data_IF_608679803121
#
_entry.id   IF_608679803121
#
_cell.length_a   1.000
_cell.length_b   1.000
_cell.length_c   1.000
_cell.angle_alpha   90.00
_cell.angle_beta   90.00
_cell.angle_gamma   90.00
#
_symmetry.space_group_name_H-M   'P 1'
#
loop_
_entity.id
_entity.type
_entity.pdbx_description
1 polymer ?
#
# COMPACT_ATOMS: atom_id res chain seq x y z
N UNK A 1 -47.62 34.01 -1.47
CA UNK A 1 -46.21 33.67 -2.01
C UNK A 1 -45.26 33.13 -0.95
N UNK A 2 -45.34 32.39 0.00
CA UNK A 2 -44.49 31.85 1.00
C UNK A 2 -44.36 30.22 0.10
N UNK A 3 -45.26 29.47 -0.96
CA UNK A 3 -44.48 28.19 -0.90
C UNK A 3 -43.91 27.84 -2.15
N UNK A 4 -43.29 28.92 -3.19
CA UNK A 4 -42.14 28.73 -4.17
C UNK A 4 -40.94 29.25 -3.74
N UNK A 5 -40.99 29.72 -2.35
CA UNK A 5 -38.83 30.08 -1.68
C UNK A 5 -38.76 28.54 -0.79
N UNK A 6 -39.53 27.95 -0.41
CA UNK A 6 -39.46 26.21 0.41
C UNK A 6 -38.75 25.46 -0.61
N UNK A 7 -39.23 25.06 -1.62
CA UNK A 7 -39.18 24.36 -2.90
C UNK A 7 -37.83 24.35 -3.47
N UNK A 8 -37.34 26.10 -3.42
CA UNK A 8 -36.40 26.11 -4.23
C UNK A 8 -34.65 26.17 -2.79
N UNK A 9 -35.11 26.22 -1.77
CA UNK A 9 -34.47 26.12 -0.58
C UNK A 9 -33.90 24.33 -0.42
N UNK A 10 -34.97 23.64 -0.38
CA UNK A 10 -34.94 22.26 -0.50
C UNK A 10 -33.84 21.48 -1.79
N UNK A 11 -34.20 22.54 -3.16
CA UNK A 11 -33.36 21.64 -4.47
C UNK A 11 -32.17 22.20 -3.76
N UNK A 12 -31.64 23.40 -3.45
CA UNK A 12 -29.96 23.82 -3.55
C UNK A 12 -29.52 22.90 -2.32
N UNK A 13 -29.81 22.72 -1.17
CA UNK A 13 -29.67 21.83 -0.17
C UNK A 13 -29.04 20.28 -0.49
N UNK A 14 -30.05 19.86 -1.65
CA UNK A 14 -29.67 18.45 -1.86
C UNK A 14 -28.84 18.21 -2.99
N UNK A 15 -28.86 19.20 -3.89
CA UNK A 15 -27.61 20.14 -4.49
C UNK A 15 -26.41 19.72 -4.09
N UNK A 16 -26.42 20.86 -3.18
CA UNK A 16 -24.89 20.94 -2.14
C UNK A 16 -24.75 19.51 -1.52
N UNK A 17 -25.74 19.04 -0.63
CA UNK A 17 -25.30 17.68 -0.62
C UNK A 17 -24.22 16.57 -1.51
N UNK A 18 -25.15 16.55 -2.43
CA UNK A 18 -24.68 15.36 -3.80
C UNK A 18 -23.34 16.17 -3.95
N UNK A 19 -23.14 16.97 -4.59
CA UNK A 19 -21.80 17.78 -5.07
C UNK A 19 -20.96 17.32 -4.12
N UNK A 20 -20.98 17.96 -2.62
CA UNK A 20 -20.09 17.59 -1.36
C UNK A 20 -19.54 15.67 -1.33
N UNK A 21 -21.15 15.54 -1.84
CA UNK A 21 -20.52 13.38 -1.27
C UNK A 21 -19.92 13.25 -2.49
N UNK A 22 -19.89 13.67 -4.20
CA UNK A 22 -19.60 13.18 -5.04
C UNK A 22 -17.94 13.59 -5.40
N UNK A 23 -17.49 14.47 -4.74
CA UNK A 23 -15.80 15.64 -4.36
C UNK A 23 -15.50 14.21 -3.26
N UNK A 24 -16.13 13.91 -2.03
CA UNK A 24 -15.01 12.63 -1.39
C UNK A 24 -14.92 11.26 -1.60
N UNK A 25 -15.94 11.04 -2.64
CA UNK A 25 -15.77 9.36 -3.37
C UNK A 25 -14.41 9.40 -4.51
N UNK A 26 -14.31 10.92 -4.96
CA UNK A 26 -13.25 11.05 -6.47
C UNK A 26 -11.45 10.57 -6.04
N UNK A 27 -11.15 10.93 -4.80
CA UNK A 27 -9.80 10.82 -4.87
C UNK A 27 -9.07 9.72 -4.24
N UNK A 28 -9.77 8.63 -4.46
CA UNK A 28 -9.16 7.25 -3.88
C UNK A 28 -8.50 6.42 -5.23
N UNK A 29 -7.91 7.53 -6.34
CA UNK A 29 -7.04 6.45 -7.58
C UNK A 29 -5.80 6.88 -6.82
N UNK A 30 -5.01 5.58 -6.95
CA UNK A 30 -3.75 5.21 -6.32
C UNK A 30 -2.78 6.08 -7.75
N UNK A 31 -1.82 7.21 -7.73
CA UNK A 31 -0.99 7.10 -8.95
C UNK A 31 -0.90 6.00 -9.60
N UNK A 32 -0.54 6.11 -11.15
CA UNK A 32 -0.11 5.32 -12.51
C UNK A 32 1.05 4.59 -11.92
N UNK A 33 2.17 5.24 -11.40
CA UNK A 33 3.28 4.39 -11.23
C UNK A 33 3.22 3.99 -9.97
N UNK A 34 2.23 3.98 -9.41
CA UNK A 34 2.56 3.14 -7.71
C UNK A 34 1.66 1.78 -8.47
N UNK A 35 0.38 2.54 -8.84
CA UNK A 35 -0.40 1.08 -9.46
C UNK A 35 0.40 0.05 -10.35
N UNK A 36 1.56 0.78 -11.28
CA UNK A 36 1.98 -0.19 -11.95
C UNK A 36 2.98 -1.28 -11.00
N UNK A 37 3.63 -0.81 -10.12
CA UNK A 37 4.63 -1.31 -9.19
C UNK A 37 3.62 -2.93 -8.31
N UNK A 38 2.01 -1.79 -8.00
CA UNK A 38 1.91 -3.56 -7.48
C UNK A 38 0.88 -3.85 -8.56
N UNK A 39 0.75 -3.49 -9.46
CA UNK A 39 0.74 -4.54 -9.92
C UNK A 39 1.56 -6.01 -10.84
N UNK A 40 2.54 -5.31 -10.80
CA UNK A 40 4.21 -6.13 -10.84
C UNK A 40 4.67 -7.29 -9.50
N UNK A 41 3.61 -6.66 -8.43
CA UNK A 41 3.87 -7.07 -6.59
C UNK A 41 2.81 -8.15 -7.12
N UNK A 42 1.43 -8.19 -7.50
CA UNK A 42 0.34 -8.85 -7.44
C UNK A 42 0.81 -10.11 -9.25
N UNK A 43 1.39 -9.62 -9.89
CA UNK A 43 2.15 -10.36 -10.86
C UNK A 43 2.62 -11.59 -10.02
N UNK A 44 4.02 -10.59 -9.08
CA UNK A 44 5.12 -11.84 -9.19
C UNK A 44 4.08 -12.94 -7.89
N UNK A 45 2.98 -12.38 -6.80
CA UNK A 45 2.39 -12.81 -5.95
C UNK A 45 1.48 -14.18 -6.39
N UNK A 46 0.98 -13.61 -7.04
CA UNK A 46 -0.50 -14.41 -7.70
C UNK A 46 0.43 -15.70 -8.50
N UNK A 47 1.39 -15.62 -9.19
CA UNK A 47 1.79 -16.86 -9.48
C UNK A 47 1.74 -18.45 -8.24
N UNK A 48 2.29 -17.82 -7.00
CA UNK A 48 2.38 -18.85 -6.07
C UNK A 48 0.92 -18.81 -5.61
N UNK A 49 -0.15 -17.39 -5.00
CA UNK A 49 -1.17 -17.40 -4.34
C UNK A 49 -2.14 -16.09 -4.86
N UNK A 50 -2.80 -16.84 -5.54
CA UNK A 50 -3.82 -15.38 -6.19
C UNK A 50 -4.67 -14.49 -5.70
N UNK A 51 -4.33 -13.50 -5.72
CA UNK A 51 -5.03 -12.36 -4.90
C UNK A 51 -5.70 -10.72 -5.77
N UNK A 52 -6.59 -10.78 -4.79
CA UNK A 52 -6.99 -9.46 -5.52
C UNK A 52 -7.36 -8.27 -4.71
N UNK A 53 -7.05 -6.71 -5.25
CA UNK A 53 -7.56 -5.61 -4.94
C UNK A 53 -8.82 -5.25 -4.15
N UNK A 54 -9.23 -5.57 -2.53
CA UNK A 54 -10.73 -4.96 -2.10
C UNK A 54 -10.32 -3.64 -1.79
N UNK A 55 -9.18 -2.72 -1.41
CA UNK A 55 -9.56 -1.55 -0.85
C UNK A 55 -8.19 -0.86 -1.13
N UNK A 56 -8.15 0.26 -1.65
CA UNK A 56 -6.44 1.22 -1.95
C UNK A 56 -7.95 2.60 -1.12
N UNK A 57 -6.57 2.28 0.22
CA UNK A 57 -6.62 3.89 0.97
C UNK A 57 -5.41 4.67 1.21
N UNK A 58 -5.16 6.00 0.57
CA UNK A 58 -3.90 6.57 1.26
C UNK A 58 -3.88 6.72 2.80
N UNK A 59 -2.60 6.62 3.07
CA UNK A 59 -2.50 7.17 4.25
C UNK A 59 -2.33 8.21 4.97
N UNK A 60 -2.72 9.04 5.92
CA UNK A 60 -3.12 10.66 6.12
C UNK A 60 -1.94 10.77 6.68
N UNK A 61 -0.65 10.16 7.48
CA UNK A 61 0.49 10.58 7.74
C UNK A 61 1.66 9.44 7.63
N UNK A 62 1.87 9.39 5.96
CA UNK A 62 2.75 8.46 5.60
C UNK A 62 4.25 8.99 6.43
N UNK A 63 4.81 9.91 6.59
CA UNK A 63 5.71 10.22 7.51
C UNK A 63 6.18 9.28 9.07
N UNK A 64 4.71 8.43 9.08
CA UNK A 64 5.10 7.75 10.54
C UNK A 64 5.05 6.18 9.95
N UNK A 65 5.35 5.97 9.15
CA UNK A 65 5.63 4.54 8.48
C UNK A 65 7.10 4.65 8.95
N UNK A 66 7.64 3.79 9.75
CA UNK A 66 9.03 3.26 10.20
C UNK A 66 9.32 1.84 9.38
N UNK A 67 11.09 1.97 9.11
CA UNK A 67 11.47 0.46 8.81
C UNK A 67 10.70 -0.42 9.53
N UNK A 68 10.77 -0.83 10.90
CA UNK A 68 10.41 -1.84 11.67
C UNK A 68 8.96 -2.02 11.71
N UNK A 69 8.21 -1.42 11.05
CA UNK A 69 7.05 -1.79 10.44
C UNK A 69 6.51 -2.18 9.05
N UNK A 70 7.74 -2.55 8.55
CA UNK A 70 7.93 -3.01 7.00
C UNK A 70 9.06 -4.64 7.57
N UNK A 71 7.87 -5.41 7.43
CA UNK A 71 8.36 -7.10 7.06
C UNK A 71 9.34 -7.71 6.34
N UNK A 72 9.27 -6.71 4.93
CA UNK A 72 9.57 -6.93 3.72
C UNK A 72 9.66 -5.79 2.67
N UNK A 73 10.60 -5.87 0.94
CA UNK A 73 10.14 -4.95 0.80
C UNK A 73 10.62 -5.16 -1.23
N UNK A 74 9.75 -4.47 -1.53
CA UNK A 74 9.44 -5.39 -3.76
C UNK A 74 9.93 -3.79 -4.24
N UNK A 75 10.51 -4.85 -5.58
CA UNK A 75 10.35 -3.50 -6.32
C UNK A 75 12.09 -3.69 -7.05
N UNK A 76 11.47 -3.29 -8.01
CA UNK A 76 13.03 -2.96 -9.60
C UNK A 76 13.48 -1.52 -9.46
N UNK A 77 13.82 -1.12 -8.21
CA UNK A 77 14.27 -0.09 -8.01
C UNK A 77 16.12 0.26 -8.19
N UNK A 78 16.60 0.50 -9.11
CA UNK A 78 17.74 0.69 -9.37
C UNK A 78 18.63 1.40 -8.79
N UNK A 79 17.91 1.86 -7.24
CA UNK A 79 18.53 2.60 -6.69
C UNK A 79 18.89 2.14 -5.48
N UNK A 80 17.73 1.47 -5.08
CA UNK A 80 16.91 1.18 -3.56
C UNK A 80 17.28 -0.55 -3.35
N UNK A 81 17.65 -0.61 -2.29
CA UNK A 81 18.07 -2.30 -1.91
C UNK A 81 16.56 -2.86 -1.56
N UNK A 82 15.89 -3.74 -2.51
CA UNK A 82 14.72 -3.91 -2.24
C UNK A 82 15.20 -5.49 -1.63
N UNK A 83 14.15 -6.31 -0.75
CA UNK A 83 14.32 -7.56 -0.33
C UNK A 83 14.01 -8.77 -1.93
N UNK A 84 13.59 -8.52 -2.79
CA UNK A 84 13.02 -8.78 -3.87
C UNK A 84 12.93 -7.58 -5.01
N UNK A 85 13.89 -7.83 -6.02
CA UNK A 85 13.73 -7.54 -7.10
C UNK A 85 12.92 -8.58 -8.03
N UNK A 86 11.70 -8.06 -8.88
CA UNK A 86 11.08 -8.75 -10.03
C UNK A 86 11.88 -9.41 -11.08
N UNK A 87 13.16 -8.88 -11.60
CA UNK A 87 13.59 -8.39 -12.87
C UNK A 87 15.11 -9.89 -12.64
N UNK A 88 14.72 -10.60 -11.50
CA UNK A 88 15.82 -11.46 -11.37
C UNK A 88 15.23 -12.72 -10.43
N UNK A 89 13.76 -12.81 -10.38
CA UNK A 89 13.22 -13.74 -9.73
C UNK A 89 12.70 -14.89 -11.37
N UNK A 90 14.00 -15.69 -10.72
CA UNK A 90 14.18 -17.02 -11.99
C UNK A 90 13.48 -18.26 -11.58
N UNK A 91 12.20 -17.91 -12.04
CA UNK A 91 11.60 -19.91 -11.54
C UNK A 91 12.00 -20.46 -10.42
N UNK A 92 11.53 -19.63 -9.19
CA UNK A 92 12.48 -20.50 -8.04
C UNK A 92 10.98 -20.48 -7.00
N UNK A 93 10.64 -21.68 -6.62
CA UNK A 93 10.56 -22.06 -5.61
C UNK A 93 10.75 -21.59 -4.23
N UNK A 94 10.67 -20.69 -4.14
CA UNK A 94 11.03 -19.47 -2.90
C UNK A 94 10.38 -20.25 -1.59
N UNK A 95 10.78 -21.38 -0.81
CA UNK A 95 10.65 -21.83 0.65
C UNK A 95 10.16 -20.66 1.52
N UNK A 96 8.70 -20.77 2.25
CA UNK A 96 8.40 -19.66 2.59
C UNK A 96 9.16 -18.63 3.60
N UNK A 97 9.08 -17.51 3.70
CA UNK A 97 10.41 -16.68 4.01
C UNK A 97 9.30 -16.16 5.29
N UNK A 98 8.45 -17.42 5.96
CA UNK A 98 7.80 -16.88 6.99
C UNK A 98 8.49 -17.89 8.20
N UNK A 99 9.55 -18.64 7.66
CA UNK A 99 10.74 -19.11 8.54
C UNK A 99 12.30 -18.26 8.70
N UNK A 100 11.84 -16.96 7.70
CA UNK A 100 13.48 -16.43 7.91
C UNK A 100 13.86 -15.94 9.08
N UNK A 101 14.66 -16.46 10.24
CA UNK A 101 14.93 -15.69 11.44
C UNK A 101 15.57 -14.82 11.74
N UNK A 102 15.08 -13.79 12.35
CA UNK A 102 15.71 -12.51 12.66
C UNK A 102 17.04 -12.30 12.28
N UNK A 103 17.35 -12.01 11.48
CA UNK A 103 19.40 -12.20 10.99
C UNK A 103 20.07 -12.58 9.72
N UNK A 104 18.88 -13.03 8.54
CA UNK A 104 19.59 -12.90 7.42
C UNK A 104 19.06 -11.87 6.28
N UNK A 105 20.12 -10.73 7.35
CA UNK A 105 20.43 -9.73 6.30
C UNK A 105 21.48 -10.16 5.23
N UNK A 106 21.56 -10.09 3.61
CA UNK A 106 21.91 -10.09 2.52
C UNK A 106 21.34 -10.92 1.66
N UNK A 107 20.36 -10.82 1.35
CA UNK A 107 20.00 -11.57 -0.07
C UNK A 107 21.24 -10.26 -1.02
N UNK A 108 21.84 -11.29 -1.78
CA UNK A 108 23.23 -10.84 -2.41
C UNK A 108 22.67 -9.69 -3.29
N UNK A 109 22.59 -8.36 -2.84
CA UNK A 109 22.34 -7.02 -3.79
C UNK A 109 23.75 -7.04 -4.71
N UNK A 110 23.63 -6.64 -5.69
CA UNK A 110 23.74 -6.00 -6.85
C UNK A 110 25.03 -5.26 -5.70
N UNK A 111 26.07 -4.89 -6.06
CA UNK A 111 27.34 -4.17 -5.57
C UNK A 111 26.61 -2.89 -5.80
N UNK A 112 25.74 -1.85 -5.20
CA UNK A 112 25.98 -0.62 -5.73
C UNK A 112 24.67 0.21 -5.26
N UNK A 113 23.59 -0.92 -4.41
CA UNK A 113 22.14 0.01 -3.96
C UNK A 113 22.37 0.47 -2.48
N UNK A 114 21.81 1.62 -2.27
CA UNK A 114 21.68 2.33 -1.59
C UNK A 114 20.28 1.54 -0.70
N UNK A 115 20.11 2.06 0.54
CA UNK A 115 19.28 2.19 1.91
C UNK A 115 18.07 2.49 1.06
N UNK A 116 17.13 2.06 1.49
CA UNK A 116 15.86 2.64 1.45
C UNK A 116 15.22 3.54 2.25
N UNK A 117 15.45 4.87 2.37
CA UNK A 117 15.35 5.96 3.18
C UNK A 117 13.96 6.09 3.58
N UNK A 118 13.99 6.40 5.31
CA UNK A 118 12.82 6.29 5.81
C UNK A 118 12.62 7.55 6.46
N UNK A 119 11.18 8.19 6.63
CA UNK A 119 9.96 7.68 6.25
C UNK A 119 10.06 7.97 4.44
N UNK A 120 8.68 7.25 4.04
CA UNK A 120 8.63 7.54 2.33
C UNK A 120 7.98 8.70 2.90
N UNK A 121 7.62 9.64 1.42
CA UNK A 121 7.05 10.81 0.95
C UNK A 121 5.28 10.16 1.13
N UNK A 122 4.64 9.30 0.22
CA UNK A 122 3.82 9.00 0.30
C UNK A 122 3.34 7.30 0.75
N UNK A 123 2.50 6.95 1.34
CA UNK A 123 1.91 5.81 1.48
C UNK A 123 0.39 4.92 1.18
N UNK A 124 0.47 4.20 0.66
CA UNK A 124 -1.05 3.48 -0.09
C UNK A 124 -0.80 2.45 0.79
N UNK A 125 -2.63 2.49 1.15
CA UNK A 125 -2.51 0.64 1.87
C UNK A 125 -3.28 -0.30 1.06
N UNK A 126 -3.21 -1.10 0.77
CA UNK A 126 -4.06 -1.74 -0.53
C UNK A 126 -4.53 -3.40 0.89
N UNK A 127 -6.00 -3.58 0.83
CA UNK A 127 -6.32 -5.11 1.06
C UNK A 127 -6.05 -5.52 -0.01
N UNK A 128 -5.30 -7.04 0.31
CA UNK A 128 -5.78 -7.38 -0.58
C UNK A 128 -6.58 -8.68 -0.08
N UNK A 129 -7.46 -9.41 -0.91
CA UNK A 129 -8.09 -10.86 -0.50
C UNK A 129 -7.52 -11.75 -1.62
N UNK A 130 -7.34 -13.03 -1.18
CA UNK A 130 -6.73 -14.04 -1.84
C UNK A 130 -7.35 -15.23 -1.24
N UNK A 131 -6.82 -16.52 -1.64
CA UNK A 131 -7.50 -17.66 -0.78
C UNK A 131 -7.05 -18.33 0.49
N UNK A 132 -5.42 -17.90 0.24
CA UNK A 132 -4.60 -18.84 1.61
C UNK A 132 -3.46 -17.37 1.41
N UNK A 133 -3.17 -16.62 2.48
CA UNK A 133 -3.87 -15.90 2.89
C UNK A 133 -5.54 -15.56 2.68
N UNK A 134 -6.65 -15.47 3.81
CA UNK A 134 -7.30 -14.93 2.81
C UNK A 134 -7.74 -13.45 3.00
N UNK A 135 -6.65 -12.99 3.83
CA UNK A 135 -6.79 -11.10 3.58
C UNK A 135 -5.26 -10.76 4.05
N UNK A 136 -5.01 -9.84 2.90
CA UNK A 136 -3.71 -9.18 3.47
C UNK A 136 -3.53 -7.76 2.93
N UNK A 137 -2.36 -6.91 3.85
CA UNK A 137 -2.12 -5.61 3.83
C UNK A 137 -0.49 -5.60 3.14
N UNK A 138 -0.79 -4.51 2.07
CA UNK A 138 0.69 -4.18 1.80
C UNK A 138 0.68 -2.64 1.93
N UNK A 139 1.69 -1.90 1.75
CA UNK A 139 2.02 -0.87 1.67
C UNK A 139 2.54 -0.21 0.33
N UNK A 140 2.08 0.67 -0.48
CA UNK A 140 2.98 1.14 -2.06
C UNK A 140 3.17 2.31 -2.05
N UNK A 141 4.71 2.13 -1.38
CA UNK A 141 5.21 3.68 -0.47
C UNK A 141 6.40 4.42 -2.00
N UNK A 142 6.21 5.85 -1.99
CA UNK A 142 7.01 6.42 -2.69
C UNK A 142 8.32 6.60 -1.42
N UNK A 143 9.53 6.61 -1.98
CA UNK A 143 10.72 6.97 -1.58
C UNK A 143 11.67 7.61 -2.58
N UNK A 144 12.14 8.59 -1.94
CA UNK A 144 13.11 9.71 -2.19
C UNK A 144 14.49 9.97 -1.70
N UNK A 145 15.14 10.05 -2.78
CA UNK A 145 16.22 10.54 -2.50
C UNK A 145 16.53 11.82 -3.18
N UNK A 146 18.42 12.37 -2.91
CA UNK A 146 18.47 13.60 -3.35
C UNK A 146 18.10 13.56 -5.17
N UNK A 147 18.67 12.48 -5.76
CA UNK A 147 18.89 12.14 -7.20
C UNK A 147 17.17 10.99 -7.78
N UNK A 148 16.69 10.32 -6.69
CA UNK A 148 16.27 9.39 -7.42
C UNK A 148 14.70 9.38 -6.48
N UNK A 149 13.33 9.01 -7.11
CA UNK A 149 11.99 9.03 -6.39
C UNK A 149 11.73 7.25 -6.84
N UNK A 150 11.39 6.51 -6.34
CA UNK A 150 10.84 5.42 -6.94
C UNK A 150 9.77 5.28 -6.09
N UNK A 151 8.71 3.49 -6.49
CA UNK A 151 7.75 3.21 -5.60
C UNK A 151 8.03 1.68 -5.45
N UNK A 152 8.02 1.46 -4.44
CA UNK A 152 8.34 -0.41 -3.52
C UNK A 152 6.82 -0.28 -3.10
N UNK A 153 7.05 -1.86 -2.35
CA UNK A 153 5.62 -2.13 -1.69
C UNK A 153 6.85 -2.67 -1.11
N UNK A 154 5.86 -2.47 0.69
CA UNK A 154 6.34 -3.42 1.90
C UNK A 154 5.13 -4.14 2.38
N UNK A 155 5.25 -5.47 2.48
CA UNK A 155 4.70 -5.98 3.53
C UNK A 155 4.71 -6.01 4.74
N UNK A 156 4.17 -5.32 5.74
CA UNK A 156 4.16 -5.50 7.31
C UNK A 156 4.89 -6.67 7.76
N UNK A 157 5.78 -6.81 9.02
CA UNK A 157 5.83 -8.21 10.03
C UNK A 157 4.05 -8.56 10.62
N UNK A 158 3.56 -7.27 11.10
CA UNK A 158 2.08 -7.54 12.07
C UNK A 158 0.66 -8.59 10.61
N UNK A 159 0.56 -9.44 11.35
CA UNK A 159 -0.28 -10.47 10.91
C UNK A 159 -2.17 -9.73 10.32
N UNK A 160 -2.53 -9.47 9.10
CA UNK A 160 -3.37 -9.08 8.95
C UNK A 160 -5.16 -9.39 10.40
N UNK A 161 -5.61 -8.12 10.64
CA UNK A 161 -6.39 -7.82 11.89
C UNK A 161 -6.41 -8.25 12.72
N UNK A 162 -4.50 -8.49 12.99
CA UNK A 162 -3.71 -8.40 14.01
C UNK A 162 -4.45 -6.98 15.39
N UNK A 163 -4.10 -6.54 16.55
CA UNK A 163 -3.88 -5.77 17.13
C UNK A 163 -2.53 -4.83 16.80
N UNK A 164 -1.59 -5.04 16.48
CA UNK A 164 -0.31 -4.80 16.25
C UNK A 164 -0.54 -3.92 15.00
N UNK A 165 -1.47 -5.01 13.57
CA UNK A 165 -1.54 -4.28 12.49
C UNK A 165 -2.98 -3.20 12.56
N UNK A 166 -3.29 -3.30 13.31
CA UNK A 166 -4.18 -2.02 13.49
C UNK A 166 -3.61 -0.94 14.12
N UNK A 167 -2.76 -1.10 14.95
CA UNK A 167 -1.92 -0.21 15.40
C UNK A 167 -1.29 0.75 14.44
N UNK A 168 -0.67 -0.10 13.83
CA UNK A 168 0.39 0.29 12.34
C UNK A 168 -0.77 1.28 11.21
N UNK A 169 -1.76 0.27 11.28
CA UNK A 169 -2.70 1.22 10.27
C UNK A 169 -3.28 2.91 11.22
N UNK A 170 -3.67 2.63 12.56
CA UNK A 170 -3.91 3.82 13.04
C UNK A 170 -2.89 5.20 13.09
N UNK A 171 -1.62 4.79 12.97
CA UNK A 171 -0.33 5.16 13.44
C UNK A 171 -0.21 5.86 12.29
N UNK A 172 -0.38 5.45 11.03
CA UNK A 172 0.05 6.01 9.69
C UNK A 172 -1.21 6.82 8.87
N UNK A 173 -2.51 6.67 9.87
CA UNK A 173 -3.74 7.50 9.80
C UNK A 173 -4.56 6.47 8.21
N UNK A 174 -4.70 5.38 8.28
CA UNK A 174 -4.59 4.70 7.36
C UNK A 174 -6.23 4.03 7.33
N UNK A 175 -7.27 4.15 7.06
CA UNK A 175 -8.86 3.72 7.59
C UNK A 175 -9.11 2.68 6.29
N UNK A 176 -8.27 1.28 6.25
CA UNK A 176 -9.14 0.01 5.62
C UNK A 176 -10.21 -0.48 6.49
N UNK A 177 -10.79 -1.49 6.26
CA UNK A 177 -11.47 -2.01 7.06
C UNK A 177 -11.67 -3.44 6.71
N UNK A 178 -11.00 -4.14 7.53
CA UNK A 178 -10.63 -5.61 7.86
C UNK A 178 -11.60 -6.23 8.18
N UNK A 179 -11.88 -7.55 8.06
CA UNK A 179 -12.90 -8.69 8.10
C UNK A 179 -13.88 -8.51 7.93
N UNK A 180 -14.19 -8.14 6.71
CA UNK A 180 -15.60 -7.96 5.84
C UNK A 180 -16.15 -9.00 5.12
#
# INVERSE_FOLDING_TARGET
>A
MTRTTTLVFVFFTAILVFTVGILIVRDQTIPDNAQVELNKFLQYRNSAQPATVVQVVRATMPSKLTREMSGGSYGDSNFFSTMVDYRHVPNVNLPNLATATPGLTSATFGRGSTPIPFPPEDVWCILLKGDTPAEQIVFVTLHTSLYNADWLVHEPFAEPGSAEMKTILATIGCNLKLGQ
#
